data_IF_142533388600
#
_entry.id   IF_142533388600
#
_cell.length_a   1.000
_cell.length_b   1.000
_cell.length_c   1.000
_cell.angle_alpha   90.00
_cell.angle_beta   90.00
_cell.angle_gamma   90.00
#
_symmetry.space_group_name_H-M   'P 1'
#
loop_
_entity.id
_entity.type
_entity.pdbx_description
1 polymer ?
#
# COMPACT_ATOMS: atom_id res chain seq x y z
N UNK A 1 28.59 18.61 2.29
CA UNK A 1 28.34 17.48 2.91
C UNK A 1 26.57 17.27 2.99
N UNK A 2 26.47 16.30 2.45
CA UNK A 2 24.49 16.15 2.04
C UNK A 2 24.56 15.37 2.89
N UNK A 3 23.72 15.65 3.52
CA UNK A 3 22.82 15.22 4.56
C UNK A 3 21.38 14.54 3.80
N UNK A 4 21.94 13.24 3.16
CA UNK A 4 20.31 12.74 3.14
C UNK A 4 19.95 11.51 4.26
N UNK A 5 18.59 12.30 4.20
CA UNK A 5 18.28 11.37 5.65
C UNK A 5 17.30 10.50 5.24
N UNK A 6 18.09 9.32 4.79
CA UNK A 6 18.19 7.71 4.44
C UNK A 6 16.93 7.52 5.71
N UNK A 7 15.67 6.83 5.40
CA UNK A 7 15.03 5.97 6.14
C UNK A 7 15.78 5.51 6.96
N UNK A 8 16.14 5.14 8.10
CA UNK A 8 16.33 3.83 9.01
C UNK A 8 15.64 3.00 9.48
N UNK A 9 15.26 1.92 8.64
CA UNK A 9 14.57 0.99 8.79
C UNK A 9 15.90 -0.40 8.28
N UNK A 10 15.66 -1.15 9.08
CA UNK A 10 16.60 -2.59 8.91
C UNK A 10 15.51 -3.63 8.43
N UNK A 11 16.53 -3.89 7.59
CA UNK A 11 16.24 -5.30 6.84
C UNK A 11 16.18 -6.80 7.92
N UNK A 12 15.22 -7.27 8.31
CA UNK A 12 14.74 -8.33 9.01
C UNK A 12 15.68 -9.76 8.56
N UNK A 13 16.73 -10.19 9.10
CA UNK A 13 16.90 -11.50 8.80
C UNK A 13 15.98 -12.53 8.41
N UNK A 14 15.45 -13.54 7.44
CA UNK A 14 14.58 -14.61 7.60
C UNK A 14 14.53 -15.19 8.95
N UNK A 15 13.18 -15.47 9.12
CA UNK A 15 13.27 -16.51 10.38
C UNK A 15 12.36 -17.87 9.78
N UNK A 16 12.49 -17.98 8.51
CA UNK A 16 13.14 -19.56 7.46
C UNK A 16 13.47 -20.49 8.48
N UNK A 17 13.51 -21.47 8.75
CA UNK A 17 14.63 -22.42 8.48
C UNK A 17 15.40 -22.65 6.97
N UNK A 18 16.58 -22.66 7.32
CA UNK A 18 17.68 -22.85 5.64
C UNK A 18 16.96 -23.66 4.98
N UNK A 19 16.17 -25.37 5.65
CA UNK A 19 15.12 -26.68 5.19
C UNK A 19 13.68 -26.19 5.04
N UNK A 20 13.46 -24.99 5.36
CA UNK A 20 12.13 -24.46 4.91
C UNK A 20 11.67 -23.32 4.60
N UNK A 21 10.65 -23.38 3.74
CA UNK A 21 9.97 -22.32 2.95
C UNK A 21 9.02 -21.46 3.62
N UNK A 22 8.43 -21.89 4.67
CA UNK A 22 7.53 -21.73 5.46
C UNK A 22 7.91 -21.86 6.70
N UNK A 23 7.66 -20.48 7.79
CA UNK A 23 7.89 -20.86 9.50
C UNK A 23 6.58 -20.46 9.99
N UNK A 24 6.26 -20.73 10.98
CA UNK A 24 5.36 -19.95 12.31
C UNK A 24 5.96 -19.67 13.86
N UNK A 25 5.68 -18.46 14.11
CA UNK A 25 6.07 -18.02 15.39
C UNK A 25 4.68 -17.51 16.07
N UNK A 26 4.86 -17.53 17.40
CA UNK A 26 3.59 -17.16 17.65
C UNK A 26 4.40 -16.09 19.08
N UNK A 27 3.87 -14.54 18.76
CA UNK A 27 4.59 -13.51 19.45
C UNK A 27 3.65 -13.45 20.91
N UNK A 28 3.56 -13.06 22.01
CA UNK A 28 3.55 -12.40 23.29
C UNK A 28 4.28 -11.25 23.07
N UNK A 29 3.85 -10.16 23.30
CA UNK A 29 4.43 -8.56 23.98
C UNK A 29 5.72 -8.34 23.90
N UNK A 30 6.22 -7.64 22.51
CA UNK A 30 7.33 -7.04 21.54
C UNK A 30 7.15 -6.15 21.19
N UNK A 31 7.49 -5.08 20.90
CA UNK A 31 7.57 -3.75 20.65
C UNK A 31 8.91 -4.42 19.65
N UNK A 32 8.75 -4.00 18.28
CA UNK A 32 9.24 -3.81 17.17
C UNK A 32 9.83 -2.71 16.74
N UNK A 33 11.12 -2.44 16.25
CA UNK A 33 10.97 -1.35 15.23
C UNK A 33 11.00 -1.43 13.91
N UNK A 34 11.05 -0.47 13.44
CA UNK A 34 10.72 -0.34 12.03
C UNK A 34 11.19 -0.94 10.90
N UNK A 35 10.69 -2.05 10.55
CA UNK A 35 11.50 -2.94 9.64
C UNK A 35 10.90 -3.34 8.31
N UNK A 36 11.62 -4.33 7.35
CA UNK A 36 11.23 -4.75 5.70
C UNK A 36 11.63 -6.77 6.26
N UNK A 37 10.67 -7.49 5.48
CA UNK A 37 11.02 -8.54 5.78
C UNK A 37 11.62 -9.21 3.94
N UNK A 38 12.55 -10.22 3.99
CA UNK A 38 12.67 -10.78 2.96
C UNK A 38 11.97 -11.87 2.10
N UNK A 39 10.81 -12.02 2.94
CA UNK A 39 9.84 -12.75 2.85
C UNK A 39 8.53 -12.15 2.99
N UNK A 40 7.35 -13.13 2.57
CA UNK A 40 6.02 -12.20 2.98
C UNK A 40 5.83 -12.91 3.91
N UNK A 41 4.49 -11.90 5.01
CA UNK A 41 4.48 -12.09 6.37
C UNK A 41 2.86 -12.29 6.85
N UNK A 42 2.36 -13.01 7.13
CA UNK A 42 1.26 -13.15 7.45
C UNK A 42 0.54 -12.53 8.99
N UNK A 43 0.01 -12.08 9.36
CA UNK A 43 0.11 -11.58 11.07
C UNK A 43 -1.71 -11.76 11.38
N UNK A 44 -1.49 -12.51 12.27
CA UNK A 44 -3.42 -12.53 12.31
C UNK A 44 -3.36 -12.82 14.46
N UNK A 45 -4.45 -11.88 14.30
CA UNK A 45 -4.39 -11.66 16.02
C UNK A 45 -5.49 -12.83 16.76
N UNK A 46 -4.85 -13.49 17.29
CA UNK A 46 -5.58 -15.06 18.32
C UNK A 46 -5.74 -14.71 19.69
N UNK A 47 -5.45 -13.26 20.60
CA UNK A 47 -5.96 -12.86 21.49
C UNK A 47 -5.92 -11.67 21.70
N UNK A 48 -6.61 -10.41 22.13
CA UNK A 48 -6.25 -9.16 22.64
C UNK A 48 -6.55 -8.22 21.20
N UNK A 49 -5.76 -7.36 20.79
CA UNK A 49 -5.73 -6.39 20.12
C UNK A 49 -3.94 -5.77 19.77
N UNK A 50 -3.83 -5.57 18.71
CA UNK A 50 -2.48 -5.34 17.99
C UNK A 50 -2.44 -3.67 17.63
N UNK A 51 -1.89 -3.27 18.17
CA UNK A 51 -1.73 -1.49 17.37
C UNK A 51 -0.38 -1.87 16.38
N UNK A 52 0.05 -1.59 14.94
CA UNK A 52 1.49 -1.45 14.49
C UNK A 52 0.83 -0.12 13.45
N UNK A 53 2.03 0.54 13.22
CA UNK A 53 2.85 1.36 12.02
C UNK A 53 2.90 0.75 10.95
N UNK A 54 2.32 0.68 9.60
CA UNK A 54 2.50 0.44 8.74
C UNK A 54 2.23 0.66 7.46
N UNK A 55 3.88 1.27 6.80
CA UNK A 55 3.08 2.15 5.87
C UNK A 55 3.80 3.25 5.88
N UNK A 56 3.64 3.78 7.22
CA UNK A 56 3.62 5.05 7.85
C UNK A 56 2.59 5.42 8.65
N UNK A 57 1.06 4.53 8.56
CA UNK A 57 -0.16 4.81 9.10
C UNK A 57 -0.39 3.70 9.85
N UNK A 58 -0.82 3.96 11.33
CA UNK A 58 -0.82 3.60 12.60
C UNK A 58 -2.49 2.62 12.19
N UNK A 59 -2.06 1.47 12.32
CA UNK A 59 -3.41 -0.29 12.12
C UNK A 59 -3.70 -0.62 13.61
N UNK A 60 -4.44 -0.72 13.93
CA UNK A 60 -5.34 -1.35 15.35
C UNK A 60 -6.04 -2.63 14.38
N UNK A 61 -5.38 -3.70 14.95
CA UNK A 61 -6.18 -5.44 14.29
C UNK A 61 -6.46 -6.01 16.07
N UNK A 62 -8.01 -6.24 15.85
CA UNK A 62 -8.50 -7.15 16.92
C UNK A 62 -8.30 -8.45 16.78
N UNK A 63 -9.14 -8.85 17.71
CA UNK A 63 -9.31 -10.54 17.84
C UNK A 63 -9.77 -11.41 16.35
N UNK A 64 -9.08 -11.90 15.83
CA UNK A 64 -9.74 -12.79 14.45
C UNK A 64 -9.34 -11.55 13.26
N UNK A 65 -8.62 -10.15 13.37
CA UNK A 65 -8.02 -9.72 12.34
C UNK A 65 -6.91 -10.41 11.66
N UNK A 66 -7.16 -10.30 10.31
CA UNK A 66 -5.43 -10.79 9.53
C UNK A 66 -5.43 -9.97 8.63
N UNK A 67 -3.85 -9.85 8.47
CA UNK A 67 -3.33 -9.02 7.38
C UNK A 67 -2.25 -9.87 6.50
N UNK A 68 -1.96 -9.48 5.46
CA UNK A 68 -0.30 -9.85 4.29
C UNK A 68 0.14 -8.63 4.36
N UNK A 69 1.26 -8.88 4.78
CA UNK A 69 2.26 -8.16 4.56
C UNK A 69 3.44 -8.61 3.40
N UNK A 70 3.83 -7.26 2.49
CA UNK A 70 4.89 -8.34 1.26
C UNK A 70 6.38 -7.80 2.08
N UNK A 71 7.45 -7.69 0.82
CA UNK A 71 9.07 -7.76 1.04
C UNK A 71 8.98 -6.16 1.03
N UNK A 72 7.84 -5.45 0.65
CA UNK A 72 8.07 -3.55 0.41
C UNK A 72 7.60 -3.35 1.27
N UNK A 73 6.67 -3.50 2.05
CA UNK A 73 6.14 -3.12 3.37
C UNK A 73 7.03 -2.98 4.54
N UNK A 74 6.57 -1.84 4.96
CA UNK A 74 8.11 -0.99 6.01
C UNK A 74 6.37 -1.18 7.72
N UNK A 75 6.94 -1.90 8.44
CA UNK A 75 5.83 -2.21 9.80
C UNK A 75 6.73 -2.15 11.03
N UNK A 76 6.07 -1.53 12.09
CA UNK A 76 6.50 -1.95 13.67
C UNK A 76 5.46 -2.22 14.00
N UNK A 77 5.56 -2.84 15.33
CA UNK A 77 4.63 -2.94 15.95
C UNK A 77 4.84 -1.90 17.34
N UNK A 78 3.64 -1.43 17.37
CA UNK A 78 3.43 -0.31 18.46
C UNK A 78 3.12 -1.00 19.73
N UNK A 79 3.50 -0.23 21.24
CA UNK A 79 2.56 -1.07 22.17
C UNK A 79 1.24 -1.29 22.07
N UNK A 80 1.26 -2.85 22.78
CA UNK A 80 0.75 -3.62 23.29
C UNK A 80 -0.79 -2.95 24.27
N UNK A 81 -1.63 -2.92 23.75
CA UNK A 81 -2.62 -2.03 25.16
C UNK A 81 -3.18 -2.94 25.98
N UNK A 82 -2.82 -4.47 25.69
CA UNK A 82 -3.69 -5.43 26.96
C UNK A 82 -2.00 -6.58 26.75
N UNK A 83 -1.89 -6.83 28.22
CA UNK A 83 -1.10 -7.45 28.15
C UNK A 83 -1.21 -9.28 27.94
N UNK A 84 -2.62 -9.17 27.20
CA UNK A 84 -2.73 -10.92 26.80
C UNK A 84 -2.63 -10.71 25.60
N UNK A 85 -2.18 -9.87 24.36
CA UNK A 85 -2.40 -9.86 23.04
C UNK A 85 -1.39 -10.99 22.61
N UNK A 86 -2.01 -12.05 21.79
CA UNK A 86 -1.56 -12.83 20.96
C UNK A 86 -1.63 -12.40 19.68
N UNK A 87 -0.16 -12.75 19.14
CA UNK A 87 -0.33 -12.84 17.60
C UNK A 87 -0.04 -13.83 16.63
N UNK A 88 -0.27 -14.50 15.91
CA UNK A 88 0.58 -15.17 15.06
C UNK A 88 1.33 -14.33 13.92
N UNK A 89 2.28 -15.13 13.44
CA UNK A 89 3.47 -14.62 12.16
C UNK A 89 3.54 -16.14 11.35
N UNK A 90 2.75 -16.14 10.20
CA UNK A 90 3.74 -17.00 9.16
C UNK A 90 4.37 -16.15 8.01
N UNK A 91 5.54 -16.71 8.14
CA UNK A 91 6.90 -16.11 7.15
C UNK A 91 6.83 -17.20 5.81
N UNK A 92 6.92 -16.75 5.29
CA UNK A 92 6.54 -17.11 3.61
C UNK A 92 7.64 -16.73 2.72
N UNK A 93 8.46 -17.79 2.08
CA UNK A 93 9.36 -17.38 0.99
C UNK A 93 8.78 -17.14 -0.19
N UNK A 94 9.05 -16.21 -0.32
CA UNK A 94 8.48 -15.58 -2.17
C UNK A 94 8.00 -16.25 -3.04
N UNK A 95 9.08 -17.30 -3.33
CA UNK A 95 8.91 -18.51 -4.23
C UNK A 95 7.62 -19.21 -3.97
N UNK A 96 7.31 -19.88 -2.46
CA UNK A 96 6.12 -20.39 -2.57
C UNK A 96 4.92 -19.69 -2.54
N UNK A 97 4.83 -18.47 -1.66
CA UNK A 97 3.65 -17.84 -1.68
C UNK A 97 3.04 -17.42 -2.97
N UNK A 98 3.73 -17.22 -4.33
CA UNK A 98 3.62 -16.72 -5.24
C UNK A 98 3.20 -17.68 -6.13
N UNK A 99 3.54 -18.88 -5.55
CA UNK A 99 3.41 -20.63 -6.58
C UNK A 99 1.69 -20.55 -6.04
N UNK A 100 1.77 -20.64 -4.85
CA UNK A 100 0.45 -20.51 -3.90
C UNK A 100 -0.91 -20.35 -4.31
N UNK A 101 -0.39 -18.26 -4.88
CA UNK A 101 -1.40 -17.60 -5.14
C UNK A 101 -1.23 -18.02 -6.55
N UNK A 102 -0.79 -18.42 -7.63
CA UNK A 102 -0.76 -18.72 -9.12
C UNK A 102 -1.74 -19.68 -8.85
N UNK A 103 -1.38 -20.95 -8.21
CA UNK A 103 -2.02 -22.23 -8.04
C UNK A 103 -3.59 -21.64 -7.86
N UNK A 104 -4.22 -20.71 -6.95
CA UNK A 104 -5.60 -20.62 -6.64
C UNK A 104 -6.32 -19.84 -7.68
N UNK A 105 -4.88 -18.77 -8.56
CA UNK A 105 -6.02 -17.75 -8.97
C UNK A 105 -5.76 -17.89 -10.67
N UNK A 106 -5.33 -18.66 -11.14
CA UNK A 106 -4.86 -19.35 -12.88
C UNK A 106 -4.27 -18.08 -13.17
N UNK A 107 -4.05 -17.03 -12.61
CA UNK A 107 -3.59 -15.82 -13.46
C UNK A 107 -2.36 -14.86 -12.67
N UNK A 108 -1.51 -14.90 -13.68
CA UNK A 108 -0.41 -14.00 -12.69
C UNK A 108 -1.30 -12.38 -12.91
N UNK A 109 -2.01 -12.17 -13.89
CA UNK A 109 -3.10 -10.74 -13.33
C UNK A 109 -3.54 -10.58 -11.96
N UNK A 110 -4.85 -12.21 -11.99
CA UNK A 110 -5.08 -12.02 -10.65
C UNK A 110 -4.42 -12.11 -9.17
N UNK A 111 -3.18 -12.72 -9.53
CA UNK A 111 -2.28 -12.52 -8.25
C UNK A 111 -1.81 -11.41 -8.00
N UNK A 112 -1.36 -10.31 -9.11
CA UNK A 112 -0.84 -9.50 -8.94
C UNK A 112 -2.21 -8.08 -8.20
N UNK A 113 -3.30 -8.65 -8.88
CA UNK A 113 -4.50 -7.74 -8.52
C UNK A 113 -4.68 -7.82 -6.88
N UNK A 114 -4.01 -9.29 -6.02
CA UNK A 114 -4.29 -9.87 -4.99
C UNK A 114 -3.51 -9.09 -3.91
N UNK A 115 -1.85 -9.14 -5.06
CA UNK A 115 -1.12 -8.27 -3.72
C UNK A 115 -1.02 -7.31 -4.09
N UNK A 116 -2.24 -6.39 -4.43
CA UNK A 116 -2.36 -4.93 -4.56
C UNK A 116 -3.29 -4.35 -3.30
N UNK A 117 -4.31 -5.23 -3.12
CA UNK A 117 -5.65 -5.45 -2.31
C UNK A 117 -5.36 -5.90 -0.81
N UNK A 118 -4.01 -6.65 -0.47
CA UNK A 118 -4.03 -7.39 0.70
C UNK A 118 -3.61 -7.03 1.71
N UNK A 119 -3.45 -5.55 1.95
CA UNK A 119 -3.59 -4.83 3.48
C UNK A 119 -4.67 -3.89 4.23
N UNK A 120 -6.18 -5.04 3.39
CA UNK A 120 -7.22 -5.10 4.13
C UNK A 120 -7.47 -6.06 5.22
N UNK A 121 -7.40 -5.44 6.54
CA UNK A 121 -7.53 -6.68 7.27
C UNK A 121 -8.72 -7.37 7.05
N UNK A 122 -9.31 -8.62 6.66
CA UNK A 122 -9.83 -9.71 6.77
C UNK A 122 -10.29 -10.38 8.39
N UNK A 123 -11.42 -10.69 8.77
CA UNK A 123 -12.50 -10.69 9.72
C UNK A 123 -12.22 -12.26 9.59
N UNK A 124 -11.53 -13.19 10.88
CA UNK A 124 -12.11 -14.46 10.59
C UNK A 124 -12.96 -15.02 12.69
N UNK A 125 -14.55 -15.09 11.45
CA UNK A 125 -15.41 -15.44 13.18
C UNK A 125 -14.71 -16.28 13.63
N UNK A 126 -15.10 -16.38 15.09
CA UNK A 126 -14.67 -17.32 16.41
C UNK A 126 -14.32 -18.80 16.03
N UNK A 127 -15.44 -19.14 15.21
CA UNK A 127 -15.27 -20.66 14.76
C UNK A 127 -14.30 -20.90 14.06
N UNK A 128 -14.13 -19.96 12.55
CA UNK A 128 -12.50 -20.47 12.28
C UNK A 128 -11.34 -20.10 12.49
N UNK A 129 -11.47 -19.08 13.73
CA UNK A 129 -10.40 -18.56 14.18
C UNK A 129 -10.08 -20.18 15.12
N UNK A 130 -10.96 -20.91 15.66
CA UNK A 130 -10.18 -21.70 16.87
C UNK A 130 -9.91 -23.11 15.90
N UNK A 131 -10.51 -23.01 14.71
CA UNK A 131 -9.87 -23.70 13.58
C UNK A 131 -8.28 -23.64 13.30
N UNK A 132 -8.40 -22.21 12.71
CA UNK A 132 -6.73 -21.87 12.71
C UNK A 132 -5.59 -21.98 14.01
N UNK A 133 -5.90 -21.62 15.02
CA UNK A 133 -5.19 -21.58 16.34
C UNK A 133 -5.29 -23.66 16.37
N UNK A 134 -6.35 -24.52 16.18
CA UNK A 134 -5.94 -25.81 16.49
C UNK A 134 -5.19 -25.94 15.09
N UNK A 135 -5.23 -25.99 14.14
CA UNK A 135 -4.33 -25.85 12.96
C UNK A 135 -2.56 -25.18 13.77
N UNK A 136 -2.29 -24.59 13.76
CA UNK A 136 -1.32 -23.83 14.47
C UNK A 136 -0.73 -24.38 15.17
N UNK A 137 -1.30 -25.46 16.77
CA UNK A 137 -1.00 -26.18 17.31
C UNK A 137 -0.23 -27.29 16.65
N UNK A 138 -1.37 -27.60 16.22
CA UNK A 138 -0.76 -29.46 15.37
C UNK A 138 0.65 -28.81 14.15
N UNK A 139 0.91 -27.23 14.02
CA UNK A 139 2.12 -27.57 13.51
C UNK A 139 3.15 -27.56 14.27
N UNK A 140 3.02 -26.82 15.48
CA UNK A 140 3.74 -26.62 16.46
C UNK A 140 4.55 -28.29 17.33
N UNK A 141 3.45 -29.06 17.07
CA UNK A 141 3.42 -30.39 17.78
C UNK A 141 4.44 -31.18 17.06
N UNK A 142 4.26 -30.81 15.84
CA UNK A 142 5.36 -31.64 14.60
C UNK A 142 6.28 -31.46 14.42
N UNK A 143 6.89 -32.93 14.74
CA UNK A 143 8.23 -33.32 14.73
C UNK A 143 9.19 -33.43 13.42
N UNK A 144 8.39 -33.79 12.82
CA UNK A 144 8.94 -34.10 11.07
C UNK A 144 8.07 -33.19 10.39
N UNK A 145 9.58 -32.34 9.40
CA UNK A 145 9.48 -31.43 8.54
C UNK A 145 8.32 -31.67 7.63
N UNK A 146 8.19 -32.65 6.97
CA UNK A 146 6.80 -32.35 5.42
C UNK A 146 5.97 -32.75 6.15
N UNK A 147 4.99 -33.13 6.93
CA UNK A 147 3.95 -32.51 7.89
C UNK A 147 4.26 -31.61 8.06
N UNK A 148 4.96 -30.89 8.87
CA UNK A 148 5.28 -29.69 9.26
C UNK A 148 4.84 -28.63 8.10
N UNK A 149 5.55 -28.86 7.30
CA UNK A 149 5.82 -28.02 6.05
C UNK A 149 3.64 -27.71 5.41
N UNK A 150 3.15 -29.25 5.09
CA UNK A 150 1.80 -29.65 4.56
C UNK A 150 1.11 -28.79 5.34
N UNK A 151 1.19 -28.76 6.56
CA UNK A 151 -0.02 -28.34 7.84
C UNK A 151 0.54 -26.66 7.63
N UNK A 152 1.43 -26.15 7.41
CA UNK A 152 1.64 -24.64 7.53
C UNK A 152 1.21 -24.54 5.81
N UNK A 153 1.11 -25.06 4.78
CA UNK A 153 0.74 -24.84 3.39
C UNK A 153 -0.96 -24.86 3.41
N UNK A 154 -1.38 -25.59 4.32
CA UNK A 154 -3.41 -25.52 4.66
C UNK A 154 -3.32 -24.52 5.21
N UNK A 155 -2.95 -24.31 6.57
CA UNK A 155 -3.21 -23.06 7.33
C UNK A 155 -2.86 -21.45 6.31
N UNK A 156 -2.36 -21.33 5.54
CA UNK A 156 -2.10 -20.67 4.52
C UNK A 156 -2.67 -20.44 3.45
N UNK A 157 -3.33 -21.64 2.83
CA UNK A 157 -4.58 -21.42 1.75
C UNK A 157 -5.80 -21.24 2.58
N UNK A 158 -5.68 -21.51 3.53
CA UNK A 158 -6.94 -21.40 4.90
C UNK A 158 -7.63 -19.40 4.59
N UNK A 159 -6.25 -19.37 5.13
CA UNK A 159 -6.40 -17.22 4.69
C UNK A 159 -6.28 -17.21 3.55
N UNK A 160 -5.75 -17.58 2.54
CA UNK A 160 -5.75 -16.52 1.48
C UNK A 160 -7.89 -16.95 1.21
N UNK A 161 -7.89 -18.26 1.49
CA UNK A 161 -9.87 -18.34 1.38
C UNK A 161 -10.28 -17.30 1.17
N UNK A 162 -10.13 -16.88 2.93
CA UNK A 162 -10.64 -15.96 3.75
C UNK A 162 -10.53 -14.52 2.86
N UNK A 163 -9.38 -14.10 2.49
CA UNK A 163 -8.93 -12.76 1.44
C UNK A 163 -9.90 -12.85 0.34
N UNK A 164 -10.00 -14.16 -0.34
CA UNK A 164 -10.60 -14.03 -1.63
C UNK A 164 -12.23 -14.42 -1.32
N UNK A 165 -13.10 -14.78 -0.04
CA UNK A 165 -14.31 -14.39 0.35
C UNK A 165 -14.70 -12.94 0.25
N UNK A 166 -14.07 -12.14 1.03
CA UNK A 166 -13.85 -10.85 1.09
C UNK A 166 -13.48 -9.80 0.52
N UNK A 167 -13.20 -9.97 -0.51
CA UNK A 167 -12.69 -9.59 -1.95
C UNK A 167 -13.78 -10.03 -2.48
N UNK A 168 -14.85 -9.03 -2.25
CA UNK A 168 -16.21 -9.07 -3.80
C UNK A 168 -15.09 -8.75 -4.85
N UNK A 169 -16.02 -10.28 -6.23
CA UNK A 169 -14.85 -10.08 -7.64
C UNK A 169 -14.44 -8.96 -7.67
N UNK A 170 -13.56 -8.65 -7.64
CA UNK A 170 -13.61 -6.86 -7.89
C UNK A 170 -14.81 -6.48 -9.28
N UNK A 171 -15.95 -5.84 -8.84
CA UNK A 171 -16.08 -4.61 -9.89
C UNK A 171 -14.97 -3.96 -9.91
N UNK A 172 -14.41 -4.57 -10.69
CA UNK A 172 -13.08 -3.43 -11.20
C UNK A 172 -14.05 -2.39 -12.17
N UNK A 173 -14.39 -1.28 -11.69
CA UNK A 173 -14.71 -0.34 -12.45
C UNK A 173 -14.45 -0.31 -13.49
N UNK A 174 -15.10 -0.05 -14.50
CA UNK A 174 -14.58 -0.57 -15.75
C UNK A 174 -13.49 0.28 -15.57
N UNK A 175 -12.23 0.28 -16.77
CA UNK A 175 -10.99 0.78 -16.84
C UNK A 175 -11.46 2.13 -16.96
N UNK A 176 -12.39 3.02 -17.52
CA UNK A 176 -13.41 4.01 -17.56
C UNK A 176 -13.53 4.63 -16.16
N UNK A 177 -14.21 3.42 -15.47
CA UNK A 177 -14.79 3.65 -14.14
C UNK A 177 -13.64 3.94 -12.95
N UNK A 178 -12.56 3.13 -12.74
CA UNK A 178 -11.19 3.85 -12.43
C UNK A 178 -10.56 5.19 -12.70
N UNK A 179 -10.67 5.63 -14.27
CA UNK A 179 -10.01 6.60 -14.73
C UNK A 179 -11.09 7.81 -14.64
N UNK A 180 -12.13 7.67 -14.04
CA UNK A 180 -13.66 8.68 -14.06
C UNK A 180 -13.28 9.20 -12.01
N UNK A 181 -13.21 8.02 -11.24
CA UNK A 181 -12.73 8.32 -9.87
C UNK A 181 -11.20 8.57 -9.96
N UNK A 182 -10.28 8.51 -10.96
CA UNK A 182 -9.12 9.67 -10.71
C UNK A 182 -9.48 10.76 -11.01
N UNK A 183 -9.91 11.25 -11.88
CA UNK A 183 -10.46 12.76 -12.39
C UNK A 183 -11.27 13.22 -11.22
N UNK A 184 -12.40 12.45 -11.19
CA UNK A 184 -12.54 13.38 -9.55
C UNK A 184 -11.98 13.40 -8.41
N UNK A 185 -11.20 12.70 -8.31
CA UNK A 185 -10.22 12.58 -6.60
C UNK A 185 -9.03 13.80 -7.22
N UNK A 186 -8.77 13.78 -8.57
CA UNK A 186 -7.67 15.13 -8.85
C UNK A 186 -8.59 16.18 -8.78
N UNK A 187 -9.50 16.59 -8.70
CA UNK A 187 -10.59 17.52 -8.51
C UNK A 187 -10.82 17.99 -7.45
N UNK A 188 -9.89 17.67 -5.90
CA UNK A 188 -9.76 17.93 -5.08
C UNK A 188 -8.92 18.36 -4.53
N UNK A 189 -8.44 19.53 -3.36
CA UNK A 189 -7.27 20.43 -3.77
C UNK A 189 -6.05 19.85 -3.35
N UNK A 190 -6.50 18.40 -1.62
CA UNK A 190 -5.24 17.99 -0.81
C UNK A 190 -4.68 16.42 -1.73
N UNK A 191 -5.71 16.06 -3.03
CA UNK A 191 -5.20 15.03 -3.93
C UNK A 191 -4.55 15.18 -4.62
N UNK A 192 -4.45 16.59 -4.88
CA UNK A 192 -3.43 17.52 -6.64
C UNK A 192 -2.36 17.59 -5.44
N UNK A 193 -2.03 18.56 -4.60
CA UNK A 193 -0.54 18.30 -3.64
C UNK A 193 -0.23 17.46 -3.70
N UNK A 194 -0.60 16.30 -2.97
CA UNK A 194 0.13 14.93 -2.51
C UNK A 194 0.19 13.97 -4.03
N UNK A 195 -0.35 14.24 -5.15
CA UNK A 195 0.15 13.74 -6.52
C UNK A 195 -0.25 12.20 -6.10
N UNK A 196 0.37 11.74 -7.29
CA UNK A 196 0.02 10.21 -7.76
C UNK A 196 0.30 9.21 -6.11
N UNK A 197 1.51 9.58 -5.25
CA UNK A 197 1.05 8.41 -3.80
C UNK A 197 0.34 9.12 -3.05
N UNK A 198 -0.71 10.42 -2.62
CA UNK A 198 -1.95 10.70 -2.06
C UNK A 198 -3.28 10.05 -3.08
N UNK A 199 -2.85 10.54 -4.38
CA UNK A 199 -3.95 9.79 -4.99
C UNK A 199 -4.59 8.27 -5.16
N UNK A 200 -2.65 7.21 -5.13
CA UNK A 200 -3.12 5.90 -4.63
C UNK A 200 -3.23 5.74 -3.54
N UNK A 201 -2.77 6.10 -1.94
CA UNK A 201 -3.55 5.48 -0.85
C UNK A 201 -5.37 6.42 -0.52
N UNK A 202 -5.35 7.08 -1.57
CA UNK A 202 -7.14 7.52 -1.41
C UNK A 202 -8.15 6.79 -2.06
N UNK A 203 -7.37 6.16 -3.27
CA UNK A 203 -8.19 5.56 -4.05
C UNK A 203 -8.49 3.60 -3.74
N UNK A 204 -6.78 3.52 -3.02
CA UNK A 204 -6.47 2.01 -2.49
C UNK A 204 -6.16 1.38 -3.14
N UNK A 205 -5.84 1.84 -4.54
CA UNK A 205 -4.73 1.03 -5.59
C UNK A 205 -3.61 1.46 -5.40
N UNK A 206 -2.24 0.77 -6.32
CA UNK A 206 -1.06 0.38 -6.32
C UNK A 206 -0.60 1.30 -7.11
N UNK A 207 -0.18 2.43 -7.33
CA UNK A 207 0.94 3.26 -7.76
C UNK A 207 0.77 3.16 -9.30
N UNK A 208 1.68 1.95 -9.41
CA UNK A 208 2.05 1.09 -10.51
C UNK A 208 0.51 0.42 -11.59
N UNK A 209 -0.34 0.22 -10.86
CA UNK A 209 -1.68 -0.19 -11.37
C UNK A 209 -2.34 1.06 -12.14
N UNK A 210 -2.72 2.27 -11.03
CA UNK A 210 -3.16 3.15 -11.58
C UNK A 210 -2.53 3.98 -12.61
N UNK A 211 -1.44 3.98 -12.82
CA UNK A 211 -0.55 4.53 -13.44
C UNK A 211 -0.45 4.08 -15.14
N UNK A 212 -0.88 2.65 -14.95
CA UNK A 212 -0.94 1.66 -15.93
C UNK A 212 -2.35 1.62 -16.90
N UNK A 213 -3.92 1.51 -15.92
CA UNK A 213 -4.37 1.83 -16.57
C UNK A 213 -4.81 2.81 -16.81
N UNK A 214 -4.60 4.81 -16.04
CA UNK A 214 -4.67 5.68 -17.01
C UNK A 214 -4.30 6.16 -17.69
N UNK A 215 -3.35 5.58 -18.47
CA UNK A 215 -1.95 5.56 -19.74
C UNK A 215 -2.83 4.52 -21.10
N UNK A 216 -3.03 3.56 -20.53
CA UNK A 216 -3.45 2.70 -21.33
C UNK A 216 -5.18 3.19 -21.74
N UNK A 217 -6.00 3.15 -20.34
CA UNK A 217 -6.97 4.40 -21.31
C UNK A 217 -7.38 5.49 -22.24
N UNK A 218 -6.62 6.32 -21.56
CA UNK A 218 -6.14 8.28 -21.62
C UNK A 218 -5.27 8.31 -22.90
N UNK A 219 -4.20 7.55 -23.26
CA UNK A 219 -2.99 7.81 -24.21
C UNK A 219 -2.08 8.66 -22.97
N UNK A 220 -2.13 9.33 -21.93
CA UNK A 220 -1.40 10.06 -21.80
C UNK A 220 -0.46 9.22 -19.99
N UNK A 221 0.31 9.74 -19.92
CA UNK A 221 0.93 8.87 -18.59
C UNK A 221 0.06 9.92 -17.48
N UNK A 222 -0.40 9.25 -15.74
CA UNK A 222 -0.80 10.44 -14.80
C UNK A 222 0.29 11.14 -14.40
N UNK A 223 1.05 10.86 -14.59
CA UNK A 223 2.24 12.25 -13.95
C UNK A 223 2.10 13.28 -15.19
N UNK A 224 1.62 13.01 -16.44
CA UNK A 224 1.83 14.11 -17.38
C UNK A 224 0.11 14.57 -17.12
N UNK A 225 -0.40 14.25 -16.55
CA UNK A 225 -2.01 14.80 -16.80
C UNK A 225 -1.61 14.93 -14.98
N UNK A 226 -1.60 14.70 -13.70
CA UNK A 226 -1.71 15.72 -13.04
C UNK A 226 -0.61 17.12 -12.95
N UNK A 227 0.82 17.36 -13.89
CA UNK A 227 1.03 17.81 -13.98
C UNK A 227 -0.20 19.07 -14.47
N UNK A 228 -0.52 18.79 -15.88
CA UNK A 228 -1.47 19.71 -16.28
C UNK A 228 -2.68 20.39 -15.44
N UNK A 229 -2.73 19.68 -14.81
CA UNK A 229 -3.96 19.80 -13.52
C UNK A 229 -3.66 21.04 -12.77
N UNK A 230 -2.34 20.79 -12.30
CA UNK A 230 -1.37 21.80 -11.65
C UNK A 230 -0.87 23.23 -12.28
N UNK A 231 -1.18 23.49 -13.18
CA UNK A 231 -0.61 24.42 -14.34
C UNK A 231 -2.00 25.02 -14.61
N UNK A 232 -2.90 24.34 -14.80
CA UNK A 232 -4.51 25.31 -14.94
C UNK A 232 -4.34 25.56 -13.55
N UNK A 233 -4.53 25.14 -12.30
CA UNK A 233 -4.68 25.51 -10.81
C UNK A 233 -3.78 27.49 -11.12
N UNK A 234 -2.84 26.73 -11.58
CA UNK A 234 -1.15 27.87 -10.98
C UNK A 234 -1.82 29.08 -12.00
N UNK A 235 -2.23 28.67 -13.21
CA UNK A 235 -2.77 29.84 -13.80
C UNK A 235 -4.45 30.54 -13.36
N UNK A 236 -4.87 30.19 -12.93
CA UNK A 236 -5.66 30.73 -12.12
C UNK A 236 -5.93 31.69 -11.50
N UNK A 237 -4.77 31.14 -10.22
CA UNK A 237 -4.03 31.53 -9.16
C UNK A 237 -3.80 33.17 -9.31
N UNK A 238 -3.03 32.57 -10.69
CA UNK A 238 -2.26 33.96 -11.07
C UNK A 238 -3.13 35.07 -11.60
N UNK A 239 -4.07 34.62 -11.78
CA UNK A 239 -5.22 35.81 -12.66
C UNK A 239 -6.36 36.28 -11.26
N UNK A 240 -6.52 35.31 -10.26
CA UNK A 240 -7.71 35.26 -9.44
C UNK A 240 -7.44 36.16 -7.91
N UNK A 241 -5.60 36.07 -7.77
CA UNK A 241 -4.90 36.08 -6.34
C UNK A 241 -3.71 37.13 -6.65
N UNK A 242 -3.07 37.68 -5.75
CA UNK A 242 -1.89 38.60 -5.59
C UNK A 242 -0.55 37.67 -5.01
N UNK A 243 -0.84 35.98 -4.72
CA UNK A 243 -0.21 35.25 -4.23
C UNK A 243 1.08 35.26 -4.56
N UNK A 244 2.63 35.13 -4.10
CA UNK A 244 3.70 34.75 -4.60
C UNK A 244 3.85 33.48 -5.51
N UNK A 245 4.45 33.45 -6.06
CA UNK A 245 4.30 32.38 -7.13
C UNK A 245 4.72 31.12 -6.19
N UNK A 246 5.57 31.21 -4.83
CA UNK A 246 6.16 30.49 -4.60
C UNK A 246 4.66 29.97 -3.52
N UNK A 247 4.26 30.60 -3.23
CA UNK A 247 2.40 30.14 -2.23
C UNK A 247 2.14 29.44 -3.28
N UNK A 248 1.63 29.89 -4.41
CA UNK A 248 1.05 28.83 -5.49
C UNK A 248 1.57 27.59 -5.89
N UNK A 249 2.98 27.80 -5.88
CA UNK A 249 3.41 26.23 -5.89
C UNK A 249 3.01 25.29 -5.09
N UNK A 250 3.51 25.85 -3.72
CA UNK A 250 3.16 25.33 -2.34
C UNK A 250 1.66 24.68 -2.39
N UNK A 251 0.91 25.42 -2.62
CA UNK A 251 -0.36 25.26 -2.81
C UNK A 251 -0.66 23.61 -3.52
N UNK A 252 0.12 23.74 -5.21
CA UNK A 252 -0.47 22.92 -5.81
C UNK A 252 0.39 21.90 -5.85
N UNK A 253 1.12 21.72 -4.99
CA UNK A 253 2.31 20.57 -4.90
C UNK A 253 3.38 20.60 -5.67
N UNK A 254 3.69 21.66 -6.41
CA UNK A 254 5.10 21.85 -7.07
C UNK A 254 6.45 22.33 -6.44
N UNK A 255 6.97 21.39 -5.69
CA UNK A 255 8.26 21.73 -5.27
C UNK A 255 9.34 22.67 -5.75
N UNK A 256 9.97 22.96 -7.29
CA UNK A 256 10.82 23.13 -8.09
C UNK A 256 9.92 24.16 -8.74
N UNK A 257 10.58 25.67 -8.38
CA UNK A 257 10.09 26.86 -9.00
C UNK A 257 10.44 27.05 -10.16
N UNK A 258 11.74 26.47 -10.34
CA UNK A 258 12.31 26.33 -11.86
C UNK A 258 11.66 25.24 -12.73
N UNK A 259 11.23 24.06 -11.97
CA UNK A 259 10.67 23.30 -13.40
C UNK A 259 8.97 23.86 -13.68
N UNK A 260 8.55 24.61 -12.78
CA UNK A 260 7.08 25.31 -12.39
C UNK A 260 7.67 25.86 -13.62
N UNK A 261 8.48 27.17 -13.86
CA UNK A 261 8.55 28.28 -14.67
C UNK A 261 8.50 27.65 -16.33
N UNK A 262 9.52 25.71 -16.10
CA UNK A 262 9.70 25.84 -17.75
C UNK A 262 8.58 24.72 -18.35
N UNK A 263 7.84 24.15 -17.15
CA UNK A 263 6.20 23.46 -18.09
C UNK A 263 5.63 24.54 -18.22
N UNK A 264 5.21 25.48 -17.15
CA UNK A 264 4.52 26.56 -17.81
C UNK A 264 4.46 27.36 -18.68
N UNK A 265 5.54 28.02 -19.33
CA UNK A 265 6.26 28.87 -20.26
C UNK A 265 5.72 27.43 -21.54
N UNK A 266 6.13 26.15 -21.48
CA UNK A 266 5.97 25.22 -22.42
C UNK A 266 4.07 25.08 -22.70
N UNK A 267 3.50 25.09 -21.43
CA UNK A 267 1.76 24.95 -22.27
C UNK A 267 1.13 26.76 -22.15
N UNK A 268 1.75 27.30 -22.08
CA UNK A 268 0.84 28.48 -21.94
C UNK A 268 2.10 29.62 -22.71
N UNK A 269 3.15 29.27 -23.23
CA UNK A 269 3.75 30.29 -24.46
C UNK A 269 4.56 31.42 -23.02
N UNK A 270 3.87 31.90 -21.76
CA UNK A 270 4.47 32.44 -21.34
C UNK A 270 4.83 32.14 -20.19
N UNK A 271 6.44 32.87 -19.22
CA UNK A 271 6.30 32.81 -17.85
C UNK A 271 5.42 33.22 -16.66
N UNK A 272 5.01 32.64 -16.05
CA UNK A 272 4.01 32.89 -14.63
C UNK A 272 3.96 34.57 -14.39
N UNK A 273 5.26 35.06 -14.37
CA UNK A 273 5.25 36.60 -14.09
C UNK A 273 4.72 37.23 -15.31
N UNK A 274 4.76 36.70 -16.73
CA UNK A 274 4.15 37.63 -17.39
C UNK A 274 2.87 37.25 -18.00
N UNK A 275 2.63 36.25 -17.52
CA UNK A 275 1.28 35.49 -17.73
C UNK A 275 0.08 36.13 -16.67
N UNK A 276 0.67 36.80 -15.54
CA UNK A 276 -0.06 37.40 -14.41
C UNK A 276 -0.37 38.80 -14.81
N UNK A 277 0.35 39.60 -15.63
CA UNK A 277 0.41 40.63 -16.25
C UNK A 277 -0.31 41.01 -17.39
N UNK A 278 -0.35 39.66 -18.17
CA UNK A 278 -0.69 39.80 -19.89
C UNK A 278 -2.47 40.16 -19.73
N UNK A 279 -3.41 40.27 -18.51
CA UNK A 279 -4.61 41.19 -19.20
C UNK A 279 -4.54 42.67 -18.48
N UNK A 280 -3.57 42.81 -17.90
CA UNK A 280 -3.63 44.36 -17.49
C UNK A 280 -3.91 45.45 -18.54
N UNK A 281 -3.80 45.22 -20.02
CA UNK A 281 -3.10 45.83 -20.97
C UNK A 281 -4.60 45.59 -22.07
N UNK A 282 -5.94 45.17 -21.41
CA UNK A 282 -7.36 45.10 -22.27
C UNK A 282 -7.99 46.02 -21.66
#
# INVERSE_FOLDING_TARGET
>A
MENSKGNNYRIQESFIPDDMDISMQQRFEHTADAHKHVHYEIVYVSAGELSQILNGEKLIMGLGECIILSLDDIHSYAEFPNQNTIIRDVFISPKLFESLLLLVTHSQEASNNFLQNRLHPVHFSPSELNELEHLAQKISASTDIYTKRAKSIDLTLRILCKFFEHQEPPQLPSSTSLVNLIFDSLNKDHTIKGGIPRLATWLKYNRTYICRVFKKETGMSLSEYITNVRLERVAYYLKTTNYPLRTIADIVGMESLSYLNKVFKAKYGLTPAKYRKSDIEN
#
